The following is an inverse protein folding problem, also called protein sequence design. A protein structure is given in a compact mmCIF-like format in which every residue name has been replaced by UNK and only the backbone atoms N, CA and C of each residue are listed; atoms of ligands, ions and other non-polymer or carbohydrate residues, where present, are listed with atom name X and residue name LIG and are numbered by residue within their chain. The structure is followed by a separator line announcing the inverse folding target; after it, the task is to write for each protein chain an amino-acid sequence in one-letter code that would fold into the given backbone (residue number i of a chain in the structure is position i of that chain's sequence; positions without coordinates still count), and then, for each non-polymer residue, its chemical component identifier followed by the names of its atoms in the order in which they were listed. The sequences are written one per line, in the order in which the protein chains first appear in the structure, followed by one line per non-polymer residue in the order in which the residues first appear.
data_IF_905961854392
#
_entry.id   IF_905961854392
#
_cell.length_a   1.000
_cell.length_b   1.000
_cell.length_c   1.000
_cell.angle_alpha   90.00
_cell.angle_beta   90.00
_cell.angle_gamma   90.00
#
_symmetry.space_group_name_H-M   'P 1'
#
loop_
_entity.id
_entity.type
_entity.pdbx_description
1 polymer ?
#
# COMPACT_ATOMS: atom_id res chain seq x y z
N UNK A 1 3.29 -20.38 -1.40
CA UNK A 1 2.60 -18.92 -1.15
C UNK A 1 2.15 -18.33 -2.40
N UNK A 2 0.51 -17.98 -2.16
CA UNK A 2 -0.08 -17.83 -3.58
C UNK A 2 0.29 -16.49 -3.45
N UNK A 3 0.13 -15.61 -4.35
CA UNK A 3 0.15 -14.24 -4.39
C UNK A 3 -0.90 -13.76 -5.51
N UNK A 4 -1.33 -12.45 -5.45
CA UNK A 4 -2.55 -12.05 -6.81
C UNK A 4 -1.38 -11.10 -7.47
N UNK A 5 -1.22 -11.31 -8.52
CA UNK A 5 -0.60 -10.74 -9.92
C UNK A 5 -1.17 -9.00 -10.14
N UNK A 6 -2.72 -9.08 -9.89
CA UNK A 6 -3.27 -7.66 -9.89
C UNK A 6 -2.94 -6.95 -8.69
N UNK A 7 -2.11 -6.81 -7.92
CA UNK A 7 -1.74 -6.34 -7.06
C UNK A 7 0.11 -6.27 -6.46
N UNK A 8 0.55 -5.19 -6.17
CA UNK A 8 2.03 -5.59 -5.49
C UNK A 8 2.09 -5.12 -4.17
N UNK A 9 3.14 -5.21 -3.53
CA UNK A 9 3.45 -5.09 -2.02
C UNK A 9 4.64 -3.38 -2.26
N UNK A 10 3.76 -2.98 -1.29
CA UNK A 10 4.93 -1.57 -1.58
C UNK A 10 5.73 -1.81 -0.45
N UNK A 11 6.87 -0.88 -0.23
CA UNK A 11 7.93 -0.87 1.10
C UNK A 11 7.88 0.09 1.89
N UNK A 12 6.50 0.65 1.97
CA UNK A 12 5.50 1.48 2.96
C UNK A 12 5.66 0.62 4.41
N UNK A 13 6.15 1.62 5.43
CA UNK A 13 5.98 1.52 6.62
C UNK A 13 5.01 0.74 7.49
N UNK A 14 3.37 0.57 6.87
CA UNK A 14 2.35 0.08 7.25
C UNK A 14 1.56 -1.17 6.21
N UNK A 15 2.79 -1.64 5.47
CA UNK A 15 2.03 -2.49 4.35
C UNK A 15 0.97 -2.24 3.81
N UNK A 16 1.39 -1.97 2.58
CA UNK A 16 0.72 -0.86 1.82
C UNK A 16 0.29 -2.06 0.38
N UNK A 17 -0.59 -2.13 0.08
CA UNK A 17 -0.31 -2.71 -1.46
C UNK A 17 -1.38 -1.84 -2.06
N UNK A 18 -0.73 -1.90 -3.05
CA UNK A 18 -1.54 -1.50 -4.55
C UNK A 18 -2.05 -2.40 -5.64
N UNK A 19 -2.91 -1.66 -6.30
CA UNK A 19 -3.27 -2.67 -7.62
C UNK A 19 -2.41 -2.25 -8.80
N UNK A 20 -1.87 -2.92 -9.92
CA UNK A 20 -0.94 -2.77 -11.02
C UNK A 20 -1.00 -1.73 -11.32
N UNK A 21 -2.63 -1.42 -12.07
CA UNK A 21 -2.94 -0.08 -12.25
C UNK A 21 -2.41 1.05 -11.55
N UNK A 22 -1.81 0.67 -10.52
CA UNK A 22 -0.64 1.92 -9.68
C UNK A 22 0.68 1.29 -10.00
N UNK A 23 1.28 2.20 -11.04
CA UNK A 23 2.91 1.76 -11.93
C UNK A 23 3.91 2.47 -10.87
N UNK A 24 3.48 3.50 -9.94
CA UNK A 24 4.18 4.08 -8.76
C UNK A 24 4.04 4.33 -7.63
N UNK A 25 4.29 3.83 -6.49
CA UNK A 25 3.90 4.68 -4.99
C UNK A 25 4.13 6.13 -5.46
N UNK A 26 2.91 6.75 -4.76
CA UNK A 26 3.40 8.56 -4.42
C UNK A 26 4.34 8.93 -3.49
N UNK A 27 4.30 7.82 -2.12
CA UNK A 27 4.73 8.38 -0.60
C UNK A 27 6.24 8.31 -1.30
N UNK A 28 6.57 6.79 -1.48
CA UNK A 28 7.82 6.32 -1.12
C UNK A 28 8.77 6.40 -2.58
N UNK A 29 7.81 6.47 -3.82
CA UNK A 29 8.27 6.14 -4.59
C UNK A 29 9.03 4.89 -5.39
N UNK A 30 8.59 4.11 -4.64
CA UNK A 30 8.62 2.27 -5.30
C UNK A 30 8.14 2.42 -6.80
N UNK A 31 8.48 1.30 -7.32
CA UNK A 31 7.54 1.27 -8.37
C UNK A 31 6.91 -0.48 -8.74
N UNK A 32 6.25 -0.38 -9.14
CA UNK A 32 5.54 -2.07 -9.31
C UNK A 32 6.15 -2.59 -9.63
N UNK A 33 7.04 -2.89 -10.70
CA UNK A 33 7.76 -3.83 -11.38
C UNK A 33 9.02 -4.45 -10.73
N UNK A 34 9.52 -3.44 -9.70
CA UNK A 34 10.25 -3.90 -8.76
C UNK A 34 10.23 -4.28 -7.54
N UNK A 35 8.77 -4.34 -7.60
CA UNK A 35 8.12 -4.61 -5.86
C UNK A 35 7.60 -6.42 -6.47
N UNK A 36 7.23 -7.02 -5.69
CA UNK A 36 6.87 -8.17 -5.59
C UNK A 36 5.23 -8.26 -5.29
N UNK A 37 4.59 -9.27 -5.91
CA UNK A 37 2.79 -8.97 -6.14
C UNK A 37 2.59 -9.42 -4.38
N UNK A 38 1.28 -8.52 -4.31
CA UNK A 38 0.80 -9.02 -2.81
C UNK A 38 0.45 -10.50 -2.77
N UNK A 39 0.62 -10.98 -1.28
CA UNK A 39 0.07 -12.43 -1.05
C UNK A 39 -1.46 -11.92 -1.01
N UNK A 40 -1.95 -13.27 -1.70
CA UNK A 40 -3.46 -13.21 -1.35
C UNK A 40 -4.30 -12.91 0.29
N UNK A 41 -3.38 -13.45 0.96
CA UNK A 41 -4.12 -13.34 2.48
C UNK A 41 -4.17 -11.96 2.53
N UNK A 42 -3.30 -11.27 2.39
CA UNK A 42 -2.88 -9.68 2.65
C UNK A 42 -4.19 -8.91 1.72
N UNK A 43 -4.31 -9.10 0.77
CA UNK A 43 -5.10 -8.63 -0.58
C UNK A 43 -6.73 -8.96 0.68
N UNK A 44 -6.65 -9.93 0.82
CA UNK A 44 -7.94 -10.33 1.25
C UNK A 44 -8.24 -9.63 2.87
N UNK A 45 -7.43 -9.94 3.14
CA UNK A 45 -7.56 -9.36 4.88
C UNK A 45 -7.50 -7.18 4.34
N UNK A 46 -6.85 -6.56 3.90
CA UNK A 46 -7.39 -5.09 3.45
C UNK A 46 -8.46 -4.87 3.01
N UNK A 47 -9.56 -6.19 1.62
CA UNK A 47 -10.47 -6.12 1.22
C UNK A 47 -11.77 -6.46 2.09
N UNK A 48 -11.42 -7.00 3.73
CA UNK A 48 -12.72 -7.29 4.46
C UNK A 48 -12.26 -6.60 5.58
N UNK A 49 -11.51 -6.22 5.72
CA UNK A 49 -11.30 -4.49 6.57
C UNK A 49 -11.41 -3.37 6.68
N UNK A 50 -11.79 -3.17 5.19
CA UNK A 50 -12.13 -2.04 4.24
C UNK A 50 -10.88 -1.60 4.40
N UNK A 51 -9.78 -1.29 5.22
CA UNK A 51 -8.65 -1.38 4.51
C UNK A 51 -8.02 -0.20 2.98
N UNK A 52 -7.49 0.96 2.88
CA UNK A 52 -8.01 1.45 1.71
C UNK A 52 -6.64 0.70 0.84
N UNK A 53 -7.24 0.38 -0.33
CA UNK A 53 -6.54 -0.62 -1.47
C UNK A 53 -6.40 0.49 -2.41
N UNK A 54 -5.85 1.73 -2.03
CA UNK A 54 -5.33 3.12 -2.45
C UNK A 54 -4.51 3.01 -3.97
N UNK A 55 -4.67 4.42 -5.07
CA UNK A 55 -4.41 4.70 -5.00
C UNK A 55 -3.57 5.95 -5.42
N UNK A 56 -4.12 6.40 -4.08
CA UNK A 56 -3.96 7.85 -3.04
C UNK A 56 -4.74 7.86 -2.21
N UNK A 57 -3.56 8.28 -1.40
CA UNK A 57 -4.37 8.63 0.20
C UNK A 57 -3.75 10.00 0.87
N UNK A 58 -4.93 11.01 1.50
CA UNK A 58 -4.40 11.91 1.81
C UNK A 58 -3.49 11.79 3.33
N UNK A 59 -2.59 12.74 3.52
CA UNK A 59 -1.47 13.13 4.03
C UNK A 59 -1.71 12.38 5.48
N UNK A 60 -0.77 11.53 6.39
CA UNK A 60 -1.13 11.48 7.66
C UNK A 60 -1.33 13.33 8.33
N UNK A 61 -2.05 12.75 8.98
CA UNK A 61 -2.42 13.95 9.86
C UNK A 61 -1.00 14.39 10.47
N UNK A 62 -0.49 15.87 10.46
CA UNK A 62 0.62 16.30 10.86
C UNK A 62 0.29 15.85 12.02
N UNK A 63 1.82 15.54 12.99
CA UNK A 63 1.96 14.83 14.07
C UNK A 63 1.43 16.23 14.92
N UNK A 64 0.19 16.50 15.61
CA UNK A 64 0.11 17.58 16.49
C UNK A 64 1.39 17.54 17.72
N UNK A 65 1.86 18.15 17.72
CA UNK A 65 3.28 18.56 18.50
C UNK A 65 3.48 19.91 18.45
N UNK A 66 2.84 20.70 19.23
CA UNK A 66 3.81 21.51 19.92
C UNK A 66 3.73 21.35 21.59
N UNK A 67 5.08 20.45 21.75
CA UNK A 67 5.36 20.37 22.59
C UNK A 67 5.01 21.53 23.66
N UNK A 68 4.49 21.44 24.64
CA UNK A 68 4.19 22.88 25.84
C UNK A 68 5.72 23.51 26.65
#
# INVERSE_FOLDING_TARGET
METMPEFWDCNCKHHYIHPKSVTRCKRCGARAKDQPDSRITEVMRALLQGEPIVAEQPAPPASADPST
#
